data_IF_849549054823
#
_entry.id   IF_849549054823
#
_cell.length_a   1.000
_cell.length_b   1.000
_cell.length_c   1.000
_cell.angle_alpha   90.00
_cell.angle_beta   90.00
_cell.angle_gamma   90.00
#
_symmetry.space_group_name_H-M   'P 1'
#
loop_
_entity.id
_entity.type
_entity.pdbx_description
1 polymer ?
#
# COMPACT_ATOMS: atom_id res chain seq x y z
N UNK A 1 -7.20 15.06 -5.90
CA UNK A 1 -6.28 15.37 -5.21
C UNK A 1 -4.77 15.33 -5.82
N UNK A 2 -4.50 16.31 -5.94
CA UNK A 2 -3.51 16.66 -7.21
C UNK A 2 -1.66 16.61 -6.19
N UNK A 3 -1.31 15.66 -5.95
CA UNK A 3 -0.40 15.49 -5.37
C UNK A 3 1.16 16.51 -6.21
N UNK A 4 1.33 17.51 -5.52
CA UNK A 4 2.49 18.23 -6.08
C UNK A 4 3.96 16.94 -6.97
N UNK A 5 3.85 17.09 -7.94
CA UNK A 5 5.14 16.18 -8.89
C UNK A 5 6.57 15.96 -7.25
N UNK A 6 6.73 14.61 -7.31
CA UNK A 6 7.90 14.49 -7.00
C UNK A 6 9.32 14.82 -7.07
N UNK A 7 9.81 15.50 -6.63
CA UNK A 7 11.38 15.99 -6.94
C UNK A 7 12.19 14.86 -7.34
N UNK A 8 12.48 14.36 -8.55
CA UNK A 8 13.24 12.86 -8.72
C UNK A 8 14.64 13.04 -9.07
N UNK A 9 15.65 12.42 -8.66
CA UNK A 9 16.80 11.99 -9.41
C UNK A 9 17.10 11.02 -9.78
N UNK A 10 17.42 10.85 -10.97
CA UNK A 10 18.25 9.46 -11.67
C UNK A 10 19.36 8.81 -11.06
N UNK A 11 19.84 7.63 -10.51
CA UNK A 11 20.93 7.12 -10.74
C UNK A 11 20.84 6.25 -11.88
N UNK A 12 22.06 6.21 -12.58
CA UNK A 12 22.01 5.15 -14.06
C UNK A 12 23.49 4.61 -14.07
N UNK A 13 23.43 3.02 -14.12
CA UNK A 13 24.39 2.72 -14.53
C UNK A 13 24.86 2.41 -15.66
N UNK A 14 24.27 3.07 -17.06
CA UNK A 14 24.16 3.31 -18.04
C UNK A 14 24.30 4.13 -18.71
N UNK A 15 25.51 4.34 -19.94
CA UNK A 15 25.88 5.20 -20.31
C UNK A 15 24.21 6.38 -21.27
N UNK A 16 23.30 5.34 -22.02
CA UNK A 16 22.65 6.06 -22.50
C UNK A 16 21.50 5.37 -21.72
N UNK A 17 21.19 6.51 -21.34
CA UNK A 17 19.14 6.99 -20.77
C UNK A 17 18.43 8.10 -21.40
N UNK A 18 18.83 8.28 -22.72
CA UNK A 18 17.94 9.02 -23.44
C UNK A 18 16.29 8.78 -23.49
N UNK A 19 16.26 7.66 -24.13
CA UNK A 19 15.20 6.81 -24.40
C UNK A 19 14.50 6.51 -23.31
N UNK A 20 14.83 6.24 -22.14
CA UNK A 20 14.01 6.46 -20.39
C UNK A 20 13.67 7.69 -20.08
N UNK A 21 15.04 8.50 -20.00
CA UNK A 21 14.22 10.11 -19.72
C UNK A 21 13.33 10.97 -20.85
N UNK A 22 13.16 10.46 -22.35
CA UNK A 22 12.26 10.75 -22.51
C UNK A 22 10.73 9.86 -22.24
N UNK A 23 11.05 8.83 -21.83
CA UNK A 23 9.55 8.34 -21.98
C UNK A 23 9.24 8.93 -20.73
N UNK A 24 10.05 9.57 -19.35
CA UNK A 24 9.86 9.89 -18.31
C UNK A 24 9.25 11.01 -18.03
N UNK A 25 9.68 11.51 -18.87
CA UNK A 25 8.88 13.05 -19.89
C UNK A 25 7.62 13.06 -19.97
N UNK A 26 7.35 12.37 -19.87
CA UNK A 26 5.29 11.78 -20.28
C UNK A 26 4.90 11.76 -18.86
N UNK A 27 5.37 11.83 -17.93
CA UNK A 27 4.96 11.22 -16.61
C UNK A 27 5.10 12.47 -15.43
N UNK A 28 5.58 13.69 -16.43
CA UNK A 28 5.68 15.13 -15.34
C UNK A 28 5.32 15.21 -14.62
N UNK A 29 3.70 15.21 -14.47
CA UNK A 29 2.99 15.24 -13.35
C UNK A 29 3.01 14.08 -12.12
N UNK A 30 3.73 13.55 -12.12
CA UNK A 30 4.07 12.52 -10.92
C UNK A 30 5.78 12.37 -10.68
N UNK A 31 6.42 12.83 -11.67
CA UNK A 31 8.04 12.43 -11.11
C UNK A 31 8.29 13.91 -12.00
N UNK A 32 9.15 14.74 -11.29
CA UNK A 32 10.06 15.81 -11.68
C UNK A 32 11.19 15.62 -12.15
N UNK A 33 11.98 14.76 -13.22
CA UNK A 33 12.99 14.72 -13.03
C UNK A 33 14.06 15.72 -12.84
N UNK A 34 14.55 16.06 -12.09
CA UNK A 34 15.61 17.70 -12.45
C UNK A 34 16.93 17.25 -12.05
N UNK A 35 17.48 15.83 -11.70
CA UNK A 35 18.90 15.19 -12.48
C UNK A 35 19.40 14.19 -12.62
N UNK A 36 20.07 13.85 -13.67
CA UNK A 36 20.77 12.17 -13.55
C UNK A 36 22.34 12.16 -13.83
N UNK A 37 22.64 11.31 -12.25
CA UNK A 37 24.11 10.87 -12.39
C UNK A 37 24.17 9.68 -12.66
N UNK A 38 25.28 9.38 -13.20
CA UNK A 38 26.31 8.30 -13.03
C UNK A 38 26.26 7.80 -12.13
N UNK A 39 26.15 6.22 -11.27
CA UNK A 39 26.42 5.62 -10.53
C UNK A 39 28.00 5.83 -9.67
N UNK A 40 28.61 5.77 -10.84
CA UNK A 40 30.15 5.62 -10.67
C UNK A 40 30.34 6.87 -9.86
N UNK A 41 30.19 8.22 -10.23
CA UNK A 41 30.22 9.59 -9.74
C UNK A 41 29.65 9.40 -8.22
N UNK A 42 29.03 8.69 -7.52
CA UNK A 42 28.33 8.70 -6.06
C UNK A 42 29.05 8.24 -5.27
N UNK A 43 30.52 8.37 -4.99
CA UNK A 43 31.48 7.59 -4.70
C UNK A 43 31.22 7.88 -2.75
N UNK A 44 31.30 9.33 -2.36
CA UNK A 44 31.77 9.54 -0.91
C UNK A 44 30.63 10.66 -0.40
N UNK A 45 29.91 11.03 -1.39
CA UNK A 45 28.88 12.12 -0.66
C UNK A 45 27.78 11.77 -1.39
N UNK A 46 27.04 10.74 -1.58
CA UNK A 46 26.33 10.18 -2.18
C UNK A 46 24.87 10.48 -1.35
N UNK A 47 25.11 10.50 0.08
CA UNK A 47 24.24 10.58 1.21
C UNK A 47 23.39 12.60 0.88
N UNK A 48 24.43 13.28 0.52
CA UNK A 48 23.98 14.84 0.47
C UNK A 48 23.54 14.92 -0.63
N UNK A 49 23.74 14.13 -1.96
CA UNK A 49 22.81 14.07 -3.00
C UNK A 49 21.99 13.21 -3.58
N UNK A 50 21.36 12.52 -2.62
CA UNK A 50 20.11 11.82 -2.16
C UNK A 50 18.84 12.95 -1.76
N UNK A 51 19.92 13.39 -0.40
CA UNK A 51 18.77 14.65 0.13
C UNK A 51 17.50 15.20 -0.06
N UNK A 52 18.56 16.09 -1.18
CA UNK A 52 17.45 17.03 -1.63
C UNK A 52 16.20 16.51 -2.26
N UNK A 53 16.03 15.07 -2.77
CA UNK A 53 14.90 14.68 -4.10
C UNK A 53 14.12 13.78 -2.83
N UNK A 54 12.84 14.21 -3.45
CA UNK A 54 11.74 13.08 -2.92
C UNK A 54 11.76 11.92 -3.34
N UNK A 55 11.88 11.86 -4.83
CA UNK A 55 11.73 10.32 -5.30
C UNK A 55 13.55 10.11 -5.76
N UNK A 56 13.72 8.66 -5.92
CA UNK A 56 15.37 7.87 -6.34
C UNK A 56 15.11 7.02 -7.80
N UNK A 57 15.59 7.29 -8.31
CA UNK A 57 15.11 5.94 -9.56
C UNK A 57 17.04 5.55 -9.85
N UNK A 58 16.76 4.08 -9.34
CA UNK A 58 17.97 3.54 -9.71
C UNK A 58 17.61 2.40 -11.44
N UNK A 59 18.20 3.01 -12.14
CA UNK A 59 17.96 2.82 -13.70
C UNK A 59 19.48 2.13 -14.51
N UNK A 60 19.17 0.81 -14.62
CA UNK A 60 20.46 -0.04 -15.07
C UNK A 60 21.62 -0.16 -14.01
N UNK A 61 21.11 0.02 -12.64
CA UNK A 61 22.66 -0.07 -11.70
C UNK A 61 22.40 -1.60 -11.64
N UNK A 62 23.58 -2.03 -11.60
CA UNK A 62 24.06 -3.33 -11.51
C UNK A 62 24.28 -3.72 -9.86
N UNK A 63 23.47 -5.03 -9.38
CA UNK A 63 24.24 -5.36 -7.97
C UNK A 63 25.50 -4.98 -7.39
N UNK A 64 25.26 -4.08 -6.26
CA UNK A 64 26.46 -3.87 -5.68
C UNK A 64 26.46 -4.12 -4.25
N UNK A 65 26.92 -3.71 -3.05
CA UNK A 65 27.10 -3.53 -1.95
C UNK A 65 26.91 -1.66 -1.62
N UNK A 66 27.52 -1.16 -2.09
CA UNK A 66 27.09 0.21 -2.17
C UNK A 66 26.05 0.51 -2.62
N UNK A 67 25.05 -0.60 -3.67
CA UNK A 67 23.80 0.09 -4.03
C UNK A 67 22.97 -0.06 -3.39
N UNK A 68 22.63 -1.33 -2.34
CA UNK A 68 22.31 -2.32 -1.17
C UNK A 68 22.23 -1.19 -0.18
N UNK A 69 23.60 -0.34 0.55
CA UNK A 69 23.20 0.85 1.25
C UNK A 69 22.24 1.78 0.94
N UNK A 70 22.75 2.52 -0.95
CA UNK A 70 21.57 3.68 -1.16
C UNK A 70 20.35 3.23 -0.34
N UNK A 71 20.18 2.25 -1.33
CA UNK A 71 18.57 1.72 -1.53
C UNK A 71 18.15 1.44 0.09
N UNK A 72 18.75 0.89 1.13
CA UNK A 72 18.24 1.42 2.30
C UNK A 72 18.28 2.14 2.78
N UNK A 73 19.40 3.19 2.42
CA UNK A 73 19.19 5.07 3.56
C UNK A 73 18.19 5.11 2.38
N UNK A 74 17.39 5.42 1.23
CA UNK A 74 16.53 5.44 0.64
C UNK A 74 15.36 5.42 1.62
N UNK A 75 14.81 4.04 1.96
CA UNK A 75 14.03 3.57 2.51
C UNK A 75 13.87 3.77 4.02
N UNK A 76 15.06 4.25 4.95
CA UNK A 76 14.64 4.65 5.62
C UNK A 76 14.98 6.19 5.87
N UNK A 77 14.62 6.99 4.70
CA UNK A 77 14.88 8.41 4.57
C UNK A 77 13.08 8.73 3.67
N UNK A 78 12.33 7.49 3.90
CA UNK A 78 11.09 7.99 3.66
C UNK A 78 11.07 8.17 2.31
N UNK A 79 11.84 8.18 0.82
CA UNK A 79 11.74 8.62 -0.34
C UNK A 79 11.33 7.38 -1.20
N UNK A 80 10.51 8.08 -2.08
CA UNK A 80 9.52 7.15 -3.27
C UNK A 80 11.31 6.47 -3.80
N UNK A 81 11.48 5.15 -3.79
CA UNK A 81 12.33 4.41 -4.51
C UNK A 81 11.55 3.84 -5.63
N UNK A 82 12.76 4.23 -7.15
CA UNK A 82 12.05 3.25 -8.19
C UNK A 82 13.54 2.09 -8.50
N UNK A 83 13.11 1.37 -9.09
CA UNK A 83 14.18 0.14 -9.29
C UNK A 83 14.37 -0.51 -10.66
N UNK A 84 15.12 -0.33 -10.87
CA UNK A 84 15.11 -1.46 -12.50
C UNK A 84 15.44 -3.33 -11.94
N UNK A 85 14.52 -4.17 -12.14
CA UNK A 85 14.66 -5.05 -11.88
C UNK A 85 15.98 -5.97 -12.08
N UNK A 86 16.84 -6.75 -11.52
CA UNK A 86 17.24 -7.54 -11.88
C UNK A 86 17.03 -9.01 -11.79
N UNK A 87 17.58 -9.90 -12.62
CA UNK A 87 16.48 -10.83 -12.77
C UNK A 87 16.76 -12.14 -11.46
N UNK A 88 17.73 -12.15 -9.99
CA UNK A 88 18.13 -12.28 -8.96
C UNK A 88 16.74 -11.37 -8.20
N UNK A 89 16.62 -10.43 -7.96
CA UNK A 89 15.29 -9.45 -7.54
C UNK A 89 14.04 -9.54 -7.93
N UNK A 90 13.58 -10.13 -9.14
CA UNK A 90 12.45 -10.61 -9.18
C UNK A 90 12.15 -11.85 -8.46
N UNK A 91 12.66 -12.23 -7.26
CA UNK A 91 12.43 -13.09 -6.48
C UNK A 91 12.00 -12.51 -5.19
N UNK A 92 12.16 -11.67 -5.22
CA UNK A 92 11.88 -10.40 -3.68
C UNK A 92 10.50 -9.99 -3.84
N UNK A 93 9.64 -11.39 -3.18
CA UNK A 93 8.13 -10.99 -2.69
C UNK A 93 8.40 -9.95 -2.05
N UNK A 94 7.59 -8.65 -1.94
CA UNK A 94 7.04 -7.33 -1.64
C UNK A 94 6.96 -6.27 -2.44
N UNK A 95 7.65 -6.02 -3.44
CA UNK A 95 7.72 -5.23 -4.29
C UNK A 95 6.62 -4.97 -5.84
N UNK A 96 5.71 -3.89 -5.11
CA UNK A 96 4.79 -3.74 -6.38
C UNK A 96 5.14 -3.57 -7.76
N UNK A 97 5.48 -4.61 -8.44
CA UNK A 97 5.60 -4.08 -9.75
C UNK A 97 4.30 -3.33 -10.76
N UNK A 98 5.28 -2.10 -10.98
CA UNK A 98 4.52 -1.10 -11.76
C UNK A 98 4.87 -0.80 -13.02
N UNK A 99 4.51 -1.30 -14.19
CA UNK A 99 4.68 -1.02 -15.33
C UNK A 99 4.12 0.66 -15.87
N UNK A 100 5.51 1.15 -15.67
CA UNK A 100 5.46 2.69 -15.75
C UNK A 100 6.24 2.55 -17.69
N UNK A 101 5.10 2.67 -18.03
CA UNK A 101 5.50 2.73 -19.75
C UNK A 101 6.34 1.53 -20.21
N UNK A 102 6.45 0.67 -21.27
CA UNK A 102 6.72 -0.15 -21.39
C UNK A 102 8.63 -0.58 -20.61
N UNK A 103 8.94 -0.02 -19.74
CA UNK A 103 9.73 0.00 -19.02
C UNK A 103 9.51 -0.95 -17.54
N UNK A 104 9.27 -1.91 -16.89
CA UNK A 104 9.29 -2.57 -15.37
C UNK A 104 10.23 -1.68 -14.65
N UNK A 105 9.70 -1.35 -14.16
CA UNK A 105 9.78 -0.54 -12.76
C UNK A 105 9.24 -1.14 -11.33
N UNK A 106 10.12 -1.16 -10.20
CA UNK A 106 9.78 -1.85 -8.87
C UNK A 106 9.57 -0.48 -8.26
N UNK A 107 8.65 -0.20 -7.97
CA UNK A 107 7.93 1.07 -6.87
C UNK A 107 7.92 0.31 -5.46
N UNK A 108 9.02 1.25 -4.62
CA UNK A 108 8.78 0.87 -3.10
C UNK A 108 8.33 2.47 -2.25
N UNK A 109 7.04 1.85 -2.10
CA UNK A 109 6.52 2.85 -1.36
C UNK A 109 6.31 2.75 0.28
N UNK A 110 6.85 3.71 0.88
CA UNK A 110 6.98 4.07 2.00
C UNK A 110 5.55 4.41 2.01
N UNK A 111 4.55 3.29 2.88
CA UNK A 111 3.10 3.71 3.51
C UNK A 111 3.38 4.73 4.53
N UNK A 112 3.77 5.69 4.84
CA UNK A 112 3.44 6.48 6.05
C UNK A 112 1.97 6.05 6.24
N UNK A 113 1.71 5.42 7.55
CA UNK A 113 0.13 4.88 8.10
C UNK A 113 0.29 6.46 8.17
N UNK A 114 -1.11 7.17 7.41
CA UNK A 114 -2.05 8.17 7.76
C UNK A 114 -2.92 8.01 8.94
N UNK A 115 -1.86 7.89 9.93
CA UNK A 115 -2.66 7.84 11.45
C UNK A 115 -3.85 8.79 11.46
N UNK A 116 -3.48 9.61 10.77
CA UNK A 116 -4.78 10.73 10.84
C UNK A 116 -6.06 10.24 10.00
N UNK A 117 -5.73 10.07 8.59
CA UNK A 117 -6.79 8.86 8.06
C UNK A 117 -7.26 7.55 8.20
N UNK A 118 -6.21 6.82 8.96
CA UNK A 118 -6.99 5.71 10.16
C UNK A 118 -8.27 5.89 11.09
N UNK A 119 -7.67 7.13 11.60
CA UNK A 119 -8.55 7.82 12.93
C UNK A 119 -9.97 8.57 12.28
N UNK A 120 -9.39 9.54 11.16
CA UNK A 120 -10.88 9.60 10.79
C UNK A 120 -12.02 8.49 10.26
N UNK A 121 -11.01 7.31 9.34
CA UNK A 121 -11.78 6.45 8.96
C UNK A 121 -12.39 5.46 10.32
N UNK A 122 -12.19 5.10 11.34
CA UNK A 122 -12.48 4.50 12.65
C UNK A 122 -13.73 5.03 12.75
N UNK A 123 -13.54 6.60 13.05
CA UNK A 123 -14.63 7.76 13.79
C UNK A 123 -15.55 7.49 12.52
N UNK A 124 -15.36 7.78 10.89
CA UNK A 124 -16.38 7.56 10.31
C UNK A 124 -17.32 6.31 10.14
N UNK A 125 -16.73 5.14 10.79
CA UNK A 125 -17.19 4.04 10.18
C UNK A 125 -17.93 3.16 11.32
N UNK A 126 -17.34 3.93 13.05
CA UNK A 126 -18.75 3.82 14.06
C UNK A 126 -19.38 4.76 13.46
N UNK A 127 -19.51 6.18 13.69
CA UNK A 127 -20.53 6.95 13.58
C UNK A 127 -21.58 6.44 12.26
N UNK A 128 -21.24 5.76 11.32
CA UNK A 128 -22.31 5.41 10.28
C UNK A 128 -22.97 3.88 10.92
N UNK A 129 -22.11 2.81 11.49
CA UNK A 129 -22.64 1.87 12.47
C UNK A 129 -23.77 2.26 13.09
N UNK A 130 -23.52 3.29 14.13
CA UNK A 130 -24.08 3.30 15.53
C UNK A 130 -25.40 4.15 14.57
N UNK A 131 -25.53 5.11 13.55
CA UNK A 131 -26.48 5.51 13.02
C UNK A 131 -27.41 3.99 12.31
N UNK A 132 -26.30 3.58 11.28
CA UNK A 132 -27.25 2.26 10.94
C UNK A 132 -28.39 1.60 12.22
N UNK A 133 -27.45 1.17 13.52
CA UNK A 133 -28.15 0.46 14.37
C UNK A 133 -29.15 1.19 14.91
N UNK A 134 -29.42 2.39 15.11
CA UNK A 134 -30.10 3.37 15.79
C UNK A 134 -32.10 3.04 14.49
N UNK A 135 -31.51 3.20 12.97
CA UNK A 135 -32.65 3.04 11.95
C UNK A 135 -32.78 1.88 11.80
N UNK A 136 -32.38 0.92 11.89
CA UNK A 136 -32.50 -0.62 12.24
C UNK A 136 -33.42 -1.41 13.24
N UNK A 137 -33.14 -0.64 14.45
CA UNK A 137 -33.46 -1.16 15.74
C UNK A 137 -35.17 -1.21 15.70
N UNK A 138 -36.00 -0.23 15.06
CA UNK A 138 -36.96 -0.74 15.19
C UNK A 138 -37.38 -2.06 15.10
N UNK A 139 -37.34 -2.10 13.45
CA UNK A 139 -37.21 -2.78 12.79
C UNK A 139 -36.92 -4.57 13.37
N UNK A 140 -35.83 -4.92 13.94
CA UNK A 140 -35.93 -6.05 15.06
C UNK A 140 -36.37 -5.91 15.95
N UNK A 141 -36.87 -4.88 16.84
CA UNK A 141 -38.03 -4.97 17.56
C UNK A 141 -39.67 -5.14 17.25
N UNK A 142 -39.57 -5.06 15.93
CA UNK A 142 -40.76 -5.33 15.78
C UNK A 142 -40.95 -7.03 15.03
N UNK A 143 -39.64 -7.18 14.09
CA UNK A 143 -39.76 -8.77 14.65
C UNK A 143 -39.52 -9.56 15.45
N UNK A 144 -38.74 -9.09 16.37
CA UNK A 144 -38.83 -9.72 17.37
C UNK A 144 -39.99 -10.10 18.28
N UNK A 145 -41.21 -8.60 18.25
CA UNK A 145 -42.22 -9.06 18.84
C UNK A 145 -42.96 -10.07 18.20
N UNK A 146 -43.30 -9.90 16.71
CA UNK A 146 -43.92 -10.70 16.24
C UNK A 146 -43.52 -12.50 16.32
N UNK A 147 -42.23 -12.74 16.58
CA UNK A 147 -41.87 -14.04 16.70
C UNK A 147 -42.25 -14.61 18.05
N UNK A 148 -42.35 -13.60 19.10
CA UNK A 148 -42.34 -13.96 20.48
C UNK A 148 -43.90 -13.95 20.87
N UNK A 149 -45.10 -13.18 19.71
CA UNK A 149 -46.34 -13.11 19.76
C UNK A 149 -46.76 -14.61 19.02
N UNK A 150 -46.38 -15.32 17.72
CA UNK A 150 -45.98 -16.36 17.36
C UNK A 150 -46.17 -17.51 17.86
N UNK A 151 -45.10 -17.59 18.41
CA UNK A 151 -45.14 -18.63 18.53
C UNK A 151 -44.28 -19.11 20.06
N UNK A 152 -44.46 -17.92 21.24
CA UNK A 152 -43.94 -17.72 22.27
C UNK A 152 -42.65 -18.00 22.75
N UNK A 153 -41.59 -18.57 22.02
CA UNK A 153 -40.26 -19.18 22.06
C UNK A 153 -39.30 -17.99 21.85
N UNK A 154 -38.16 -18.67 22.15
CA UNK A 154 -36.56 -17.39 22.39
C UNK A 154 -36.50 -16.70 20.99
N UNK A 155 -36.30 -15.87 20.91
CA UNK A 155 -36.23 -14.84 19.36
C UNK A 155 -34.90 -15.63 19.05
N UNK A 156 -33.89 -15.83 19.61
CA UNK A 156 -32.58 -16.22 19.15
C UNK A 156 -32.46 -18.10 19.25
N UNK A 157 -32.71 -19.26 18.57
CA UNK A 157 -31.99 -20.40 18.82
C UNK A 157 -30.89 -20.88 19.20
N UNK A 158 -30.03 -21.52 19.71
CA UNK A 158 -28.80 -21.61 20.00
C UNK A 158 -28.93 -23.18 19.53
N UNK A 159 -27.70 -23.27 18.35
CA UNK A 159 -27.69 -24.91 18.23
C UNK A 159 -26.33 -25.33 18.40
N UNK A 160 -26.58 -26.53 18.76
CA UNK A 160 -24.93 -27.37 18.83
C UNK A 160 -24.49 -27.65 17.57
N UNK A 161 -23.74 -27.38 17.00
CA UNK A 161 -22.63 -28.33 15.56
C UNK A 161 -21.10 -28.44 16.23
N UNK A 162 -20.99 -29.74 15.49
CA UNK A 162 -19.35 -29.63 15.57
C UNK A 162 -18.60 -29.85 14.22
N UNK A 163 -17.60 -29.31 14.56
CA UNK A 163 -16.47 -28.77 13.34
C UNK A 163 -15.99 -30.45 12.83
N UNK A 164 -15.24 -30.47 11.74
CA UNK A 164 -14.59 -31.39 11.15
C UNK A 164 -13.55 -32.21 12.05
N UNK A 165 -13.39 -31.06 13.04
CA UNK A 165 -11.79 -31.71 13.96
C UNK A 165 -13.10 -32.25 15.42
N UNK A 166 -14.25 -32.47 15.44
CA UNK A 166 -14.58 -32.98 16.50
C UNK A 166 -15.13 -32.02 17.42
N UNK A 167 -14.94 -30.41 17.32
CA UNK A 167 -15.08 -29.63 18.46
C UNK A 167 -16.41 -28.88 18.17
N UNK A 168 -16.82 -28.86 19.51
CA UNK A 168 -18.43 -28.55 19.70
C UNK A 168 -18.47 -27.23 19.25
N UNK A 169 -19.28 -26.33 18.73
CA UNK A 169 -19.63 -24.73 18.79
C UNK A 169 -20.55 -24.43 18.47
N UNK A 170 -21.46 -23.58 19.32
CA UNK A 170 -23.27 -23.43 19.41
C UNK A 170 -22.98 -21.86 18.29
N UNK A 171 -23.90 -22.40 17.24
CA UNK A 171 -24.17 -21.06 16.57
C UNK A 171 -25.57 -20.64 16.77
N UNK A 172 -25.76 -19.56 16.40
CA UNK A 172 -26.81 -18.64 16.90
C UNK A 172 -27.85 -18.13 15.59
N UNK A 173 -28.96 -18.94 15.68
CA UNK A 173 -29.82 -18.53 14.39
C UNK A 173 -30.83 -17.74 14.87
N UNK A 174 -31.75 -17.15 14.34
CA UNK A 174 -33.22 -16.91 14.11
C UNK A 174 -33.99 -17.72 13.78
N UNK A 175 -34.96 -18.60 14.46
CA UNK A 175 -36.19 -19.50 13.54
C UNK A 175 -36.75 -18.50 12.50
N UNK A 176 -36.49 -19.33 11.58
CA UNK A 176 -37.51 -19.14 10.13
C UNK A 176 -38.59 -19.67 10.37
#
# INVERSE_FOLDING_TARGET
LFSKPEKTLIVTGTADTREFIRKLRKLKYILWVEKVVPYDTLRTDWKMQLDPYDAVIFYEVGSSSRRSEMLWYCMQSRKSLYITPQLDEITMQGFGARHLIDTPLMKYEYHSERFWYNLFKRISDIVVSLLALIVTSPIFLAVSAAIKLEDRGPVFFKQKRCTKNGRVFEIIRSEE
#
